data_IF_253625587694
#
_entry.id   IF_253625587694
#
_cell.length_a   1.000
_cell.length_b   1.000
_cell.length_c   1.000
_cell.angle_alpha   90.00
_cell.angle_beta   90.00
_cell.angle_gamma   90.00
#
_symmetry.space_group_name_H-M   'P 1'
#
loop_
_entity.id
_entity.type
_entity.pdbx_description
1 polymer ?
#
# COMPACT_ATOMS: atom_id res chain seq x y z
N UNK A 1 -7.93 10.21 13.31
CA UNK A 1 -8.08 10.98 12.05
C UNK A 1 -6.76 11.91 12.44
N UNK A 2 -6.42 12.83 12.01
CA UNK A 2 -5.79 14.15 11.92
C UNK A 2 -7.05 15.38 12.05
N UNK A 3 -6.60 16.33 13.00
CA UNK A 3 -6.99 17.06 12.85
C UNK A 3 -6.24 18.73 12.61
N UNK A 4 -6.94 19.47 12.15
CA UNK A 4 -6.47 20.59 11.69
C UNK A 4 -7.21 21.81 12.49
N UNK A 5 -7.15 22.81 13.04
CA UNK A 5 -7.16 23.77 13.61
C UNK A 5 -6.78 25.15 12.91
N UNK A 6 -8.02 26.03 13.10
CA UNK A 6 -7.63 27.56 12.82
C UNK A 6 -8.24 28.20 13.62
N UNK A 7 -7.41 29.64 13.80
CA UNK A 7 -8.12 30.95 14.28
C UNK A 7 -7.81 32.32 14.06
N UNK A 8 -8.61 33.44 13.61
CA UNK A 8 -8.53 34.63 13.51
C UNK A 8 -7.84 35.62 14.60
N UNK A 9 -7.40 36.35 14.23
CA UNK A 9 -6.98 36.89 15.32
C UNK A 9 -7.39 39.25 14.98
N UNK A 10 -8.01 39.53 15.72
CA UNK A 10 -8.25 40.67 15.24
C UNK A 10 -7.01 42.07 16.20
N UNK A 11 -6.62 43.01 15.69
CA UNK A 11 -5.74 43.68 16.86
C UNK A 11 -6.69 45.69 16.33
N UNK A 12 -6.83 46.12 17.40
CA UNK A 12 -7.46 47.37 17.07
C UNK A 12 -7.10 48.23 18.35
N UNK A 13 -6.46 49.50 17.79
CA UNK A 13 -6.12 50.30 19.27
C UNK A 13 -5.57 50.02 20.53
N UNK A 14 -4.28 48.73 19.93
CA UNK A 14 -3.97 48.16 20.77
C UNK A 14 -4.00 47.33 21.62
N UNK A 15 -5.31 46.52 21.54
CA UNK A 15 -5.92 45.62 21.56
C UNK A 15 -5.76 44.31 21.13
N UNK A 16 -5.81 43.40 21.27
CA UNK A 16 -5.75 41.84 20.64
C UNK A 16 -6.69 41.08 21.32
N UNK A 17 -7.89 40.67 20.24
CA UNK A 17 -9.60 39.64 20.54
C UNK A 17 -8.95 38.06 19.19
N UNK A 18 -8.98 37.27 19.94
CA UNK A 18 -8.69 35.78 19.19
C UNK A 18 -10.60 35.69 18.43
N UNK A 19 -10.58 35.07 17.62
CA UNK A 19 -11.89 34.38 17.24
C UNK A 19 -12.16 32.80 18.33
N UNK A 20 -12.85 32.09 18.09
CA UNK A 20 -13.04 30.77 18.69
C UNK A 20 -11.93 29.72 17.50
N UNK A 21 -11.12 29.36 17.72
CA UNK A 21 -10.80 27.82 17.04
C UNK A 21 -11.94 26.75 16.32
N UNK A 22 -11.88 26.90 15.04
CA UNK A 22 -12.45 26.23 14.52
C UNK A 22 -11.32 24.95 13.99
N UNK A 23 -11.83 23.53 14.27
CA UNK A 23 -11.58 22.34 13.99
C UNK A 23 -12.42 22.05 12.76
N UNK A 24 -11.15 21.39 11.86
CA UNK A 24 -11.97 20.04 11.04
C UNK A 24 -10.86 18.97 10.86
N UNK A 25 -11.28 17.67 10.51
CA UNK A 25 -11.13 16.35 10.30
C UNK A 25 -9.98 16.29 9.16
N UNK A 26 -9.17 15.65 8.91
CA UNK A 26 -9.04 15.10 7.57
C UNK A 26 -8.88 13.48 7.55
N UNK A 27 -10.14 13.54 6.55
CA UNK A 27 -10.36 11.75 6.17
C UNK A 27 -9.65 11.33 5.27
N UNK A 28 -8.92 10.54 5.44
CA UNK A 28 -8.72 9.28 4.58
C UNK A 28 -9.43 8.82 3.71
N UNK A 29 -9.19 9.15 2.58
CA UNK A 29 -10.06 8.90 1.34
C UNK A 29 -9.40 7.56 0.57
N UNK A 30 -8.39 7.06 1.07
CA UNK A 30 -7.91 6.04 0.13
C UNK A 30 -7.77 4.54 1.08
N UNK A 31 -8.18 3.69 0.96
CA UNK A 31 -7.99 2.50 1.57
C UNK A 31 -7.48 1.42 0.67
N UNK A 32 -6.34 0.69 1.25
CA UNK A 32 -5.50 -0.36 0.60
C UNK A 32 -5.84 -1.89 1.23
N UNK A 33 -6.08 -3.08 0.96
CA UNK A 33 -5.99 -4.36 1.16
C UNK A 33 -4.69 -4.92 0.09
N UNK A 34 -4.68 -6.21 0.86
CA UNK A 34 -3.76 -7.07 -0.08
C UNK A 34 -4.24 -8.06 0.54
N UNK A 35 -4.40 -9.22 -0.35
CA UNK A 35 -4.59 -10.74 -0.55
C UNK A 35 -4.13 -11.31 -1.44
N UNK A 36 -3.50 -12.99 -0.52
CA UNK A 36 -2.95 -13.96 -1.10
C UNK A 36 -4.05 -15.22 -1.74
N UNK A 37 -3.73 -15.27 -3.00
CA UNK A 37 -4.91 -16.14 -3.48
C UNK A 37 -5.24 -17.73 -3.33
N UNK A 38 -4.18 -17.90 -2.38
CA UNK A 38 -3.38 -19.51 -1.96
C UNK A 38 -3.20 -19.43 -0.58
N UNK A 39 -3.89 -19.95 0.21
CA UNK A 39 -3.29 -20.12 1.77
C UNK A 39 -2.81 -21.05 2.22
N UNK A 40 -2.11 -21.80 1.60
CA UNK A 40 -0.73 -22.78 1.40
C UNK A 40 -0.04 -22.60 0.69
N UNK A 41 1.44 -22.64 0.71
CA UNK A 41 2.66 -22.99 -0.35
C UNK A 41 3.77 -23.80 0.10
N UNK A 42 4.39 -24.63 -0.63
CA UNK A 42 5.40 -25.51 -0.59
C UNK A 42 6.68 -24.10 -1.36
N UNK A 43 7.88 -24.69 -0.74
CA UNK A 43 8.96 -23.99 -1.28
C UNK A 43 8.99 -24.57 -2.98
N UNK A 44 9.08 -23.14 -3.92
CA UNK A 44 9.19 -23.20 -5.46
C UNK A 44 8.03 -22.47 -5.79
N UNK A 45 6.82 -22.90 -4.96
CA UNK A 45 5.47 -22.54 -5.45
C UNK A 45 5.26 -21.30 -5.78
N UNK A 46 4.41 -20.95 -6.44
CA UNK A 46 4.07 -19.85 -7.26
C UNK A 46 2.64 -18.84 -6.12
N UNK A 47 2.72 -17.80 -6.07
CA UNK A 47 1.65 -17.50 -5.01
C UNK A 47 1.36 -16.57 -5.27
N UNK A 48 0.27 -16.09 -5.82
CA UNK A 48 -0.53 -14.86 -6.52
C UNK A 48 -1.31 -13.64 -5.60
N UNK A 49 -0.83 -12.47 -5.63
CA UNK A 49 -1.15 -11.85 -4.44
C UNK A 49 -2.26 -10.71 -5.46
N UNK A 50 -3.28 -10.28 -4.32
CA UNK A 50 -3.87 -9.02 -5.05
C UNK A 50 -3.90 -7.68 -4.25
N UNK A 51 -3.63 -6.53 -4.77
CA UNK A 51 -3.73 -5.55 -3.59
C UNK A 51 -4.59 -4.68 -4.44
N UNK A 52 -5.71 -4.05 -3.80
CA UNK A 52 -6.68 -3.26 -3.94
C UNK A 52 -6.38 -1.84 -3.01
N UNK A 53 -6.45 -1.02 -4.41
CA UNK A 53 -6.31 0.23 -3.56
C UNK A 53 -7.68 0.82 -4.24
N UNK A 54 -8.96 1.41 -3.21
CA UNK A 54 -9.81 2.07 -3.10
C UNK A 54 -10.04 3.67 -2.36
N UNK A 55 -10.25 4.78 -3.54
CA UNK A 55 -10.62 5.82 -3.19
C UNK A 55 -11.96 6.25 -3.63
N UNK A 56 -12.69 6.41 -2.30
CA UNK A 56 -13.90 7.02 -1.80
C UNK A 56 -14.12 8.69 -1.89
N UNK A 57 -12.66 9.76 -2.38
CA UNK A 57 -12.71 10.74 -2.45
C UNK A 57 -13.32 11.33 -3.77
N UNK A 58 -13.52 12.49 -3.94
CA UNK A 58 -14.34 13.08 -4.84
C UNK A 58 -13.35 13.80 -5.78
N UNK A 59 -12.18 13.65 -6.11
CA UNK A 59 -10.96 13.79 -6.35
C UNK A 59 -9.67 12.47 -7.06
N UNK A 60 -9.38 12.35 -8.06
CA UNK A 60 -8.44 11.24 -8.18
C UNK A 60 -6.97 11.66 -7.04
N UNK A 61 -6.40 10.28 -6.45
CA UNK A 61 -5.57 10.29 -6.57
C UNK A 61 -4.35 9.77 -7.32
N UNK A 62 -3.54 10.41 -7.55
CA UNK A 62 -2.33 10.02 -7.96
C UNK A 62 -0.59 11.03 -7.70
N UNK A 63 0.31 9.71 -8.48
CA UNK A 63 1.75 9.75 -7.59
C UNK A 63 1.49 8.86 -6.35
N UNK A 64 0.75 8.12 -6.29
CA UNK A 64 0.83 6.99 -5.18
C UNK A 64 2.07 5.38 -5.34
N UNK A 65 3.18 5.19 -4.85
CA UNK A 65 3.43 4.13 -4.34
C UNK A 65 3.08 3.08 -3.69
N UNK A 66 3.46 1.80 -3.80
CA UNK A 66 3.21 0.74 -2.87
C UNK A 66 4.07 0.20 -2.76
N UNK A 67 4.52 -0.16 -1.73
CA UNK A 67 5.96 -1.26 -1.53
C UNK A 67 5.80 -2.19 -0.35
N UNK A 68 6.25 -3.27 -0.59
CA UNK A 68 6.02 -4.29 -0.67
C UNK A 68 7.12 -5.64 0.14
N UNK A 69 7.04 -5.83 1.10
CA UNK A 69 8.20 -6.36 1.81
C UNK A 69 8.68 -7.85 1.26
N UNK A 70 7.96 -8.57 0.52
CA UNK A 70 8.28 -9.91 0.10
C UNK A 70 8.27 -10.86 1.35
N UNK A 71 7.33 -10.54 2.16
CA UNK A 71 7.62 -11.01 3.38
C UNK A 71 8.77 -11.31 4.45
N UNK A 72 9.51 -10.44 4.34
CA UNK A 72 10.68 -9.88 4.71
C UNK A 72 10.82 -10.29 6.48
N UNK A 73 11.76 -11.14 7.00
CA UNK A 73 11.97 -11.36 7.94
C UNK A 73 13.33 -11.23 8.76
N UNK A 74 13.36 -10.97 10.39
CA UNK A 74 14.64 -11.14 10.87
C UNK A 74 15.22 -12.50 11.83
N UNK A 75 16.51 -12.80 11.10
CA UNK A 75 17.45 -14.03 11.41
C UNK A 75 18.02 -13.97 12.31
N UNK A 76 18.28 -13.66 13.37
CA UNK A 76 19.46 -13.26 14.06
C UNK A 76 19.60 -11.55 14.00
N UNK A 77 21.27 -11.14 13.79
CA UNK A 77 21.31 -9.56 13.00
C UNK A 77 20.85 -9.62 11.39
N UNK A 78 20.41 -10.65 10.97
CA UNK A 78 20.37 -10.28 9.11
C UNK A 78 18.61 -10.02 9.36
N UNK A 79 18.29 -9.59 7.96
CA UNK A 79 17.10 -9.83 7.22
C UNK A 79 16.76 -11.05 6.16
N UNK A 80 16.45 -11.80 6.03
CA UNK A 80 15.83 -12.51 4.98
C UNK A 80 14.34 -12.26 4.33
N UNK A 81 13.88 -12.93 2.74
CA UNK A 81 13.03 -12.75 1.99
C UNK A 81 12.63 -13.77 1.59
N UNK A 82 11.58 -14.42 1.93
CA UNK A 82 11.21 -15.38 1.76
C UNK A 82 10.69 -15.82 0.66
N UNK A 83 9.90 -14.58 0.04
CA UNK A 83 9.55 -14.18 -1.52
C UNK A 83 10.72 -13.40 -2.70
N UNK A 84 10.75 -14.57 -3.99
CA UNK A 84 11.00 -13.38 -4.90
C UNK A 84 9.80 -13.60 -5.98
N UNK A 85 9.85 -12.03 -6.10
CA UNK A 85 8.92 -11.50 -6.91
C UNK A 85 9.59 -12.07 -8.97
N UNK A 86 7.80 -12.34 -9.18
CA UNK A 86 8.03 -12.99 -10.44
C UNK A 86 8.33 -11.74 -11.82
N UNK A 87 9.38 -11.54 -12.13
CA UNK A 87 9.43 -10.56 -12.92
C UNK A 87 8.64 -10.52 -14.46
N UNK A 88 7.64 -9.25 -14.98
CA UNK A 88 6.99 -9.00 -15.49
C UNK A 88 5.28 -9.42 -15.51
N UNK A 89 5.29 -10.24 -13.72
CA UNK A 89 3.90 -10.76 -13.92
C UNK A 89 3.05 -9.85 -13.51
N UNK A 90 3.38 -8.50 -13.11
CA UNK A 90 2.65 -7.50 -12.16
C UNK A 90 1.15 -6.81 -13.61
N UNK A 91 0.13 -6.62 -13.36
CA UNK A 91 -1.19 -6.48 -14.10
C UNK A 91 -1.68 -5.47 -13.34
N UNK A 92 -2.45 -4.74 -13.66
CA UNK A 92 -3.39 -3.33 -13.04
C UNK A 92 -4.55 -3.10 -13.89
N UNK A 93 -5.24 -3.29 -13.06
CA UNK A 93 -7.07 -2.97 -13.61
C UNK A 93 -7.83 -2.04 -12.82
N UNK A 94 -8.20 -0.80 -13.74
CA UNK A 94 -8.78 0.45 -13.00
C UNK A 94 -10.12 0.17 -13.48
N UNK A 95 -10.71 0.69 -12.38
CA UNK A 95 -12.35 0.24 -12.35
C UNK A 95 -12.90 -1.56 -12.85
N UNK A 96 -12.01 -2.37 -12.82
CA UNK A 96 -12.41 -3.78 -13.38
C UNK A 96 -11.84 -3.47 -14.70
N UNK A 97 -11.04 -2.77 -15.82
CA UNK A 97 -10.94 -2.82 -16.99
C UNK A 97 -9.06 -2.88 -16.97
N UNK A 98 -8.40 -3.98 -17.55
CA UNK A 98 -7.29 -3.72 -17.56
C UNK A 98 -6.69 -2.35 -18.01
N UNK A 99 -5.73 -2.01 -17.38
CA UNK A 99 -4.99 -0.48 -17.55
C UNK A 99 -3.34 -0.75 -17.66
N UNK A 100 -2.78 0.07 -17.81
CA UNK A 100 -1.12 0.02 -17.90
C UNK A 100 -0.56 -0.66 -17.13
N UNK A 101 0.58 -1.54 -17.20
CA UNK A 101 0.99 -2.45 -16.02
C UNK A 101 2.15 -1.05 -15.32
N UNK A 102 1.94 -1.20 -14.19
CA UNK A 102 2.65 -0.31 -13.04
C UNK A 102 4.56 -0.56 -13.56
N UNK A 103 5.14 0.38 -13.09
CA UNK A 103 6.72 0.62 -13.31
C UNK A 103 6.92 0.07 -11.83
N UNK A 104 7.50 -0.99 -11.87
CA UNK A 104 7.95 -2.09 -11.50
C UNK A 104 9.26 -2.05 -10.75
N UNK A 105 10.08 -1.63 -9.32
CA UNK A 105 11.30 -1.98 -8.53
C UNK A 105 11.14 -3.23 -7.95
N UNK A 106 12.18 -4.19 -8.62
CA UNK A 106 11.65 -5.64 -8.13
C UNK A 106 12.59 -6.07 -7.17
N UNK A 107 13.43 -5.19 -6.75
CA UNK A 107 14.22 -5.31 -5.33
C UNK A 107 13.52 -5.87 -4.19
N UNK A 108 13.73 -6.20 -2.92
CA UNK A 108 13.14 -6.31 -1.82
C UNK A 108 13.53 -4.92 -0.88
N UNK A 109 12.58 -3.46 -0.48
CA UNK A 109 11.13 -4.11 -0.91
C UNK A 109 10.74 -4.29 -2.24
N UNK A 110 9.68 -4.43 -2.71
CA UNK A 110 8.74 -4.70 -4.25
C UNK A 110 8.40 -3.44 -3.92
N UNK A 111 8.61 -2.81 -5.02
CA UNK A 111 8.00 -1.04 -5.14
C UNK A 111 6.95 -0.86 -6.65
N UNK A 112 5.69 -0.79 -6.45
CA UNK A 112 5.20 0.02 -7.38
C UNK A 112 4.92 1.27 -7.86
N UNK A 113 5.33 2.02 -8.64
CA UNK A 113 5.36 3.56 -8.79
C UNK A 113 4.37 4.46 -9.67
N UNK A 114 4.10 5.72 -9.30
CA UNK A 114 3.39 6.16 -10.35
C UNK A 114 1.76 5.99 -10.69
N UNK A 115 1.10 5.09 -9.26
CA UNK A 115 -0.24 4.79 -9.36
C UNK A 115 -1.16 5.60 -9.07
N UNK A 116 -2.19 5.75 -9.79
CA UNK A 116 -3.01 6.22 -9.96
C UNK A 116 -4.79 5.50 -9.75
N UNK A 117 -5.90 6.16 -8.83
CA UNK A 117 -6.90 5.86 -8.64
C UNK A 117 -7.96 6.77 -9.15
N UNK A 118 -9.02 6.32 -9.60
CA UNK A 118 -9.91 7.93 -9.64
C UNK A 118 -10.44 7.91 -8.72
N UNK A 119 -11.19 9.14 -8.75
CA UNK A 119 -12.39 9.62 -7.92
C UNK A 119 -13.55 8.41 -7.45
N UNK A 120 -14.00 8.36 -6.58
CA UNK A 120 -14.80 6.90 -6.27
C UNK A 120 -14.80 5.61 -7.17
N UNK A 121 -13.20 5.01 -7.42
CA UNK A 121 -12.81 4.42 -7.81
C UNK A 121 -11.59 3.26 -7.36
N UNK A 122 -11.93 2.30 -7.98
CA UNK A 122 -10.06 1.47 -7.69
C UNK A 122 -9.29 0.72 -8.37
N UNK A 123 -8.01 0.23 -8.27
CA UNK A 123 -7.24 0.03 -8.66
C UNK A 123 -6.86 -1.50 -8.46
N UNK A 124 -7.00 -2.33 -9.25
CA UNK A 124 -6.21 -3.63 -8.89
C UNK A 124 -5.07 -3.92 -9.13
N UNK A 125 -3.89 -4.29 -8.33
CA UNK A 125 -2.62 -4.54 -8.72
C UNK A 125 -2.85 -6.42 -8.58
N UNK A 126 -1.99 -7.23 -9.64
CA UNK A 126 -1.60 -8.37 -9.22
C UNK A 126 -0.69 -8.82 -9.60
N UNK A 127 0.10 -9.63 -9.02
CA UNK A 127 1.33 -9.90 -9.28
C UNK A 127 1.86 -11.29 -8.40
N UNK A 128 2.66 -11.96 -9.12
CA UNK A 128 3.48 -13.46 -8.36
C UNK A 128 4.76 -12.98 -8.10
N UNK A 129 4.59 -14.09 -7.01
CA UNK A 129 6.06 -14.50 -6.13
C UNK A 129 6.14 -15.37 -5.90
N UNK A 130 7.54 -16.31 -5.93
CA UNK A 130 7.86 -17.90 -5.77
C UNK A 130 8.28 -17.65 -4.14
N UNK A 131 7.89 -18.44 -3.31
CA UNK A 131 8.08 -19.21 -1.86
C UNK A 131 9.83 -19.73 -2.20
N UNK A 132 10.84 -19.46 -1.93
CA UNK A 132 12.18 -19.18 -2.30
C UNK A 132 12.75 -20.13 -1.26
N UNK A 133 14.38 -20.84 -0.64
CA UNK A 133 14.52 -21.64 -0.17
C UNK A 133 14.77 -20.80 1.60
N UNK A 134 13.81 -19.45 1.89
CA UNK A 134 14.29 -18.79 2.63
C UNK A 134 13.04 -18.68 3.33
N UNK A 135 11.60 -19.39 2.61
CA UNK A 135 10.67 -19.88 3.18
C UNK A 135 10.56 -20.75 3.96
N UNK A 136 9.97 -19.89 5.20
CA UNK A 136 9.43 -21.54 6.32
C UNK A 136 8.49 -22.26 5.99
N UNK A 137 9.06 -23.91 6.57
CA UNK A 137 8.50 -24.82 6.14
C UNK A 137 8.01 -25.56 6.93
N UNK A 138 7.86 -24.78 8.32
CA UNK A 138 7.74 -25.67 9.39
C UNK A 138 5.90 -25.88 9.96
N UNK A 139 5.39 -27.00 10.34
CA UNK A 139 4.02 -27.16 10.41
C UNK A 139 3.19 -26.16 10.93
N UNK A 140 3.71 -25.20 11.78
CA UNK A 140 3.44 -23.97 12.06
C UNK A 140 3.78 -22.60 11.85
N UNK A 141 5.01 -22.52 11.07
CA UNK A 141 5.69 -21.63 10.28
C UNK A 141 5.00 -20.99 9.49
N UNK A 142 4.62 -18.96 9.28
CA UNK A 142 3.68 -18.28 8.08
C UNK A 142 4.78 -17.63 7.87
N UNK A 143 4.53 -17.20 6.45
CA UNK A 143 5.31 -15.74 5.96
C UNK A 143 3.97 -14.81 6.11
N UNK A 144 4.48 -13.61 6.60
CA UNK A 144 3.61 -12.44 6.77
C UNK A 144 4.11 -11.36 6.00
N UNK A 145 3.01 -11.55 4.87
CA UNK A 145 3.77 -10.05 3.43
C UNK A 145 2.85 -9.37 3.38
N UNK A 146 3.30 -7.86 3.62
CA UNK A 146 3.05 -6.75 4.35
C UNK A 146 3.22 -5.87 3.25
N UNK A 147 2.48 -5.40 2.72
CA UNK A 147 2.49 -4.22 1.60
C UNK A 147 1.56 -2.96 2.63
N UNK A 148 2.66 -1.58 1.58
CA UNK A 148 2.39 -0.31 2.24
C UNK A 148 2.11 0.70 1.48
N UNK A 149 1.31 1.58 1.52
CA UNK A 149 1.18 2.77 0.67
C UNK A 149 1.76 4.38 1.06
#
# INVERSE_FOLDING_TARGET
MATFTNQAQLSYGGNTVNSNIATGEIVSTLAMTKTALTGTYRQGDRITYVISLTNSGNAAATGITVSDNLGAYTVGAGTVVPLTYVVGSARAFLNGVPAANPVVNAGPPLVFNGLTVPAGGNLLLIYEAIANEFAPLGATASTVNTATM
#
